data_IF_282866457184
#
_entry.id   IF_282866457184
#
_cell.length_a   1.000
_cell.length_b   1.000
_cell.length_c   1.000
_cell.angle_alpha   90.00
_cell.angle_beta   90.00
_cell.angle_gamma   90.00
#
_symmetry.space_group_name_H-M   'P 1'
#
loop_
_entity.id
_entity.type
_entity.pdbx_description
1 polymer ?
#
# COMPACT_ATOMS: atom_id res chain seq x y z
N UNK A 1 29.43 -7.07 8.29
CA UNK A 1 28.34 -7.12 9.26
C UNK A 1 27.74 -7.98 8.96
N UNK A 2 26.73 -8.33 10.02
CA UNK A 2 25.82 -9.28 9.64
C UNK A 2 24.72 -9.11 9.16
N UNK A 3 24.24 -10.08 8.23
CA UNK A 3 23.00 -9.45 7.32
C UNK A 3 22.13 -9.10 7.40
N UNK A 4 21.53 -9.69 8.49
CA UNK A 4 20.47 -9.27 9.44
C UNK A 4 20.51 -7.91 10.13
N UNK A 5 21.16 -7.48 10.25
CA UNK A 5 21.66 -6.03 10.47
C UNK A 5 21.75 -5.23 9.60
N UNK A 6 22.46 -5.86 8.38
CA UNK A 6 22.00 -4.65 7.40
C UNK A 6 21.19 -4.91 6.88
N UNK A 7 20.05 -6.17 6.83
CA UNK A 7 18.63 -5.69 6.36
C UNK A 7 18.31 -4.77 7.23
N UNK A 8 18.13 -5.07 8.30
CA UNK A 8 17.33 -3.99 9.21
C UNK A 8 17.52 -2.69 9.11
N UNK A 9 18.96 -2.38 9.28
CA UNK A 9 19.11 -0.95 8.83
C UNK A 9 19.10 -0.27 7.24
N UNK A 10 19.28 -1.20 6.05
CA UNK A 10 18.83 -0.65 5.05
C UNK A 10 17.11 -0.15 4.83
N UNK A 11 16.10 -1.20 5.62
CA UNK A 11 14.98 -1.30 5.40
C UNK A 11 14.41 0.03 6.27
N UNK A 12 15.43 0.25 7.56
CA UNK A 12 14.44 1.37 8.12
C UNK A 12 15.37 2.57 7.99
N UNK A 13 16.40 2.81 6.79
CA UNK A 13 16.60 4.45 6.53
C UNK A 13 15.93 4.04 4.99
N UNK A 14 15.20 2.98 4.24
CA UNK A 14 14.35 3.29 3.76
C UNK A 14 12.65 4.12 4.51
N UNK A 15 12.62 3.00 5.49
CA UNK A 15 11.24 3.46 6.12
C UNK A 15 11.45 5.19 6.96
N UNK A 16 12.42 5.42 7.08
CA UNK A 16 12.56 6.59 7.68
C UNK A 16 13.01 7.86 6.30
N UNK A 17 13.12 7.67 5.30
CA UNK A 17 13.42 8.66 4.33
C UNK A 17 12.16 8.77 3.20
N UNK A 18 11.42 7.62 3.08
CA UNK A 18 10.36 7.89 2.02
C UNK A 18 8.91 8.81 2.12
N UNK A 19 9.02 9.54 1.66
CA UNK A 19 7.92 10.30 1.97
C UNK A 19 7.03 10.18 0.61
N UNK A 20 5.43 10.16 0.26
CA UNK A 20 4.94 10.39 -1.07
C UNK A 20 4.35 8.49 -1.55
N UNK A 21 4.39 7.38 -0.80
CA UNK A 21 3.58 6.69 -1.53
C UNK A 21 4.42 5.74 -1.73
N UNK A 22 4.00 4.60 -2.38
CA UNK A 22 4.03 3.16 -2.76
C UNK A 22 5.29 3.37 -3.68
N UNK A 23 5.16 4.18 -4.75
CA UNK A 23 5.78 3.74 -5.93
C UNK A 23 7.46 4.78 -5.73
N UNK A 24 7.08 5.39 -5.37
CA UNK A 24 8.46 6.30 -4.45
C UNK A 24 9.31 5.30 -3.65
N UNK A 25 8.91 4.48 -2.41
CA UNK A 25 9.19 3.32 -1.94
C UNK A 25 10.00 2.38 -3.07
N UNK A 26 9.27 2.04 -4.11
CA UNK A 26 9.58 1.06 -5.39
C UNK A 26 10.92 1.31 -5.44
N UNK A 27 11.45 2.39 -5.83
CA UNK A 27 12.27 3.14 -6.66
C UNK A 27 13.84 3.21 -5.38
N UNK A 28 13.34 3.88 -4.78
CA UNK A 28 14.18 3.21 -3.25
C UNK A 28 15.14 2.09 -3.23
N UNK A 29 13.73 1.10 -2.62
CA UNK A 29 14.18 -0.50 -2.22
C UNK A 29 15.11 -0.63 -3.08
N UNK A 30 14.31 -0.50 -4.84
CA UNK A 30 15.60 -1.27 -5.64
C UNK A 30 16.62 -0.50 -6.19
N UNK A 31 17.10 0.70 -5.84
CA UNK A 31 18.30 1.60 -5.62
C UNK A 31 19.13 0.91 -4.80
N UNK A 32 18.38 0.83 -3.59
CA UNK A 32 19.14 -0.13 -2.37
C UNK A 32 19.45 -1.80 -2.39
N UNK A 33 18.56 -2.52 -2.89
CA UNK A 33 18.74 -3.76 -2.87
C UNK A 33 19.26 -4.31 -3.44
N UNK A 34 19.05 -3.99 -5.25
CA UNK A 34 19.58 -4.46 -6.65
C UNK A 34 20.71 -3.53 -6.72
N UNK A 35 20.66 -2.01 -6.99
CA UNK A 35 22.25 -1.54 -7.25
C UNK A 35 23.40 -1.43 -6.17
N UNK A 36 23.30 -0.83 -4.90
CA UNK A 36 23.90 -0.87 -3.63
C UNK A 36 23.87 -2.48 -3.07
N UNK A 37 23.44 -3.17 -2.76
CA UNK A 37 23.66 -4.36 -2.16
C UNK A 37 23.75 -5.48 -2.88
N UNK A 38 23.14 -5.49 -4.22
CA UNK A 38 23.29 -6.73 -5.10
C UNK A 38 22.37 -8.13 -4.57
N UNK A 39 21.26 -8.00 -3.71
CA UNK A 39 20.43 -9.05 -3.06
C UNK A 39 19.50 -9.29 -4.10
N UNK A 40 19.39 -9.01 -4.56
CA UNK A 40 18.31 -9.34 -5.77
C UNK A 40 18.66 -8.93 -7.22
N UNK A 41 18.07 -9.05 -8.11
CA UNK A 41 18.37 -8.82 -9.71
C UNK A 41 17.40 -7.58 -10.12
N UNK A 42 17.01 -7.08 -11.14
CA UNK A 42 15.63 -6.11 -11.39
C UNK A 42 15.13 -6.89 -11.52
N UNK A 43 14.97 -8.12 -12.41
CA UNK A 43 13.99 -8.74 -12.39
C UNK A 43 13.45 -9.15 -11.77
N UNK A 44 13.58 -9.94 -10.57
CA UNK A 44 13.02 -10.12 -9.43
C UNK A 44 12.86 -9.00 -8.53
N UNK A 45 13.27 -7.87 -8.50
CA UNK A 45 12.55 -6.59 -8.56
C UNK A 45 11.41 -6.26 -9.21
N UNK A 46 11.09 -7.00 -10.15
CA UNK A 46 9.76 -6.51 -11.09
C UNK A 46 9.23 -7.27 -10.54
N UNK A 47 9.11 -8.70 -10.42
CA UNK A 47 8.15 -9.97 -10.14
C UNK A 47 8.10 -9.52 -8.58
N UNK A 48 8.60 -8.99 -7.78
CA UNK A 48 8.46 -8.71 -6.20
C UNK A 48 7.37 -7.65 -6.34
N UNK A 49 7.91 -6.74 -7.06
CA UNK A 49 6.75 -5.65 -7.17
C UNK A 49 5.52 -6.28 -7.39
N UNK A 50 5.10 -6.49 -8.58
CA UNK A 50 3.62 -7.25 -8.48
C UNK A 50 3.47 -8.31 -7.70
N UNK A 51 4.11 -9.57 -7.03
CA UNK A 51 3.60 -9.71 -6.03
C UNK A 51 2.99 -8.71 -4.75
N UNK A 52 4.03 -7.71 -4.57
CA UNK A 52 3.64 -7.15 -3.63
C UNK A 52 2.27 -6.30 -3.57
N UNK A 53 2.31 -5.59 -5.16
CA UNK A 53 0.90 -4.90 -5.21
C UNK A 53 -0.19 -5.75 -5.51
N UNK A 54 0.07 -7.07 -5.98
CA UNK A 54 -1.54 -8.38 -5.59
C UNK A 54 -1.27 -8.85 -4.33
N UNK A 55 -1.10 -8.27 -3.04
CA UNK A 55 -0.32 -8.70 -1.83
C UNK A 55 -1.56 -7.89 -0.69
N UNK A 56 -2.02 -8.10 0.07
CA UNK A 56 -3.38 -7.21 0.40
C UNK A 56 -1.94 -6.50 1.81
N UNK A 57 -1.76 -5.20 1.53
CA UNK A 57 -0.93 -4.32 2.40
C UNK A 57 -0.15 -3.49 2.07
N UNK A 58 0.57 -3.04 2.70
CA UNK A 58 1.43 -1.70 2.08
C UNK A 58 2.63 -2.56 1.62
N UNK A 59 2.40 -1.98 -0.30
CA UNK A 59 3.50 -2.59 -1.05
C UNK A 59 5.12 -2.44 -0.25
N UNK A 60 5.47 -1.37 -0.04
CA UNK A 60 6.56 -1.20 0.49
C UNK A 60 7.22 -2.63 1.54
N UNK A 61 6.14 -3.07 2.45
CA UNK A 61 6.33 -3.48 3.48
C UNK A 61 6.25 -5.51 2.84
N UNK A 62 5.28 -5.42 1.97
CA UNK A 62 5.48 -6.44 1.62
C UNK A 62 7.41 -6.98 0.49
N UNK A 63 7.04 -6.03 -0.20
CA UNK A 63 9.02 -5.98 -0.84
C UNK A 63 9.64 -6.19 0.42
N UNK A 64 10.26 -5.43 1.60
CA UNK A 64 10.56 -6.11 2.32
C UNK A 64 10.68 -7.32 2.94
N UNK A 65 9.72 -7.36 3.13
CA UNK A 65 9.46 -8.88 3.58
C UNK A 65 10.03 -9.97 2.60
N UNK A 66 10.08 -10.07 1.61
CA UNK A 66 9.84 -10.52 0.42
C UNK A 66 11.47 -10.60 0.25
N UNK A 67 12.60 -9.48 0.01
CA UNK A 67 13.71 -9.56 0.09
C UNK A 67 14.34 -10.10 1.12
N UNK A 68 14.10 -9.70 2.52
CA UNK A 68 14.45 -10.16 3.82
C UNK A 68 14.45 -11.76 3.77
N UNK A 69 13.05 -12.45 3.38
CA UNK A 69 12.90 -13.43 2.78
C UNK A 69 13.75 -14.44 2.64
N UNK A 70 14.22 -13.63 1.27
CA UNK A 70 15.07 -14.73 0.17
C UNK A 70 16.72 -13.98 0.71
N UNK A 71 17.39 -13.58 1.70
CA UNK A 71 18.42 -13.22 2.13
C UNK A 71 18.75 -14.47 3.50
N UNK A 72 17.68 -14.03 4.05
CA UNK A 72 17.92 -15.38 5.51
C UNK A 72 16.76 -16.23 5.75
N UNK A 73 16.01 -16.29 4.34
CA UNK A 73 15.00 -16.51 5.37
C UNK A 73 13.34 -15.90 6.39
N UNK A 74 12.92 -16.83 6.81
CA UNK A 74 11.91 -15.95 7.58
C UNK A 74 12.39 -14.76 8.79
N UNK A 75 13.71 -15.04 9.39
CA UNK A 75 14.15 -13.92 9.97
C UNK A 75 14.68 -13.43 9.76
N UNK A 76 15.23 -12.67 7.92
CA UNK A 76 15.12 -12.10 7.38
C UNK A 76 14.09 -11.58 7.06
N UNK A 77 13.37 -12.21 6.85
CA UNK A 77 12.20 -11.05 6.56
C UNK A 77 11.38 -10.74 7.35
N UNK A 78 11.53 -11.61 8.69
CA UNK A 78 11.40 -10.19 9.68
C UNK A 78 12.40 -8.85 10.46
N UNK A 79 13.23 -9.11 10.11
CA UNK A 79 14.97 -8.23 10.36
C UNK A 79 13.81 -7.02 9.28
N UNK A 80 13.87 -7.30 8.53
CA UNK A 80 13.79 -6.27 7.03
C UNK A 80 12.21 -5.65 7.39
N UNK A 81 11.57 -6.12 7.81
CA UNK A 81 9.84 -5.77 8.00
C UNK A 81 10.13 -4.89 9.47
N UNK A 82 10.88 -5.35 10.48
CA UNK A 82 10.84 -4.97 11.66
C UNK A 82 11.75 -3.17 11.40
N UNK A 83 12.55 -3.25 10.53
CA UNK A 83 13.18 -2.28 9.89
C UNK A 83 12.63 -1.39 9.59
N UNK A 84 11.88 -1.63 8.54
CA UNK A 84 11.17 -0.88 7.83
C UNK A 84 10.12 0.16 8.82
N UNK A 85 9.37 -1.09 9.44
CA UNK A 85 8.10 -0.12 10.06
C UNK A 85 8.51 0.84 11.79
N UNK A 86 9.73 0.44 12.35
CA UNK A 86 10.33 0.57 13.55
C UNK A 86 10.28 2.15 13.47
N UNK A 87 11.01 2.85 12.53
CA UNK A 87 11.65 3.90 12.79
C UNK A 87 10.12 5.01 12.74
N UNK A 88 9.72 4.87 11.88
CA UNK A 88 8.55 5.78 11.69
C UNK A 88 7.22 4.80 12.99
N UNK A 89 7.20 4.09 13.53
CA UNK A 89 6.50 3.69 14.80
C UNK A 89 7.12 4.42 16.01
N UNK A 90 8.40 4.46 15.92
CA UNK A 90 8.90 5.57 16.93
C UNK A 90 9.06 6.99 17.00
N UNK A 91 8.87 7.27 16.26
CA UNK A 91 8.46 8.80 15.54
C UNK A 91 7.21 9.39 15.44
N UNK A 92 5.78 8.42 15.27
CA UNK A 92 4.91 8.81 15.59
C UNK A 92 4.38 8.47 17.14
N UNK A 93 5.17 7.51 18.06
CA UNK A 93 4.83 7.33 19.27
C UNK A 93 5.47 8.22 20.16
N UNK A 94 6.58 8.80 20.36
CA UNK A 94 7.38 10.10 20.63
C UNK A 94 6.70 11.30 20.26
N UNK A 95 6.11 11.59 19.12
CA UNK A 95 5.26 12.62 19.03
C UNK A 95 4.00 12.37 19.41
N UNK A 96 3.29 11.35 19.94
CA UNK A 96 1.66 11.46 19.84
C UNK A 96 2.01 11.66 21.80
N UNK A 97 3.34 11.16 22.48
CA UNK A 97 3.15 11.55 23.69
C UNK A 97 2.96 13.25 24.03
N UNK A 98 3.75 13.43 23.33
CA UNK A 98 4.01 14.64 23.62
C UNK A 98 2.87 15.83 23.07
N UNK A 99 1.83 15.36 21.92
CA UNK A 99 0.71 15.75 21.06
C UNK A 99 -0.14 17.14 21.53
N UNK A 100 -0.56 17.08 22.77
CA UNK A 100 -1.27 18.01 22.97
C UNK A 100 -0.19 19.19 24.10
N UNK A 101 0.93 19.24 23.68
CA UNK A 101 1.76 20.25 24.77
C UNK A 101 2.66 20.74 23.62
N UNK A 102 2.34 20.14 22.20
CA UNK A 102 2.82 20.53 21.11
C UNK A 102 1.95 21.50 19.90
N UNK A 103 0.36 21.07 20.45
CA UNK A 103 -0.82 21.93 19.64
C UNK A 103 -0.48 23.19 20.22
N UNK A 104 -0.79 23.16 21.76
CA UNK A 104 -0.41 24.49 22.38
C UNK A 104 0.58 25.90 21.57
N UNK A 105 1.57 25.26 20.66
CA UNK A 105 2.32 26.28 20.22
C UNK A 105 1.82 26.46 19.04
N UNK A 106 1.42 27.59 18.62
CA UNK A 106 0.40 28.18 17.52
C UNK A 106 1.28 28.00 16.32
N UNK A 107 2.67 27.67 16.01
CA UNK A 107 3.31 28.00 14.92
C UNK A 107 3.22 25.97 14.75
N UNK A 108 3.34 25.34 15.45
CA UNK A 108 2.80 24.13 15.90
C UNK A 108 1.82 23.61 15.10
N UNK A 109 0.95 24.57 15.54
CA UNK A 109 -0.47 23.92 15.11
C UNK A 109 -0.85 24.42 13.88
N UNK A 110 -0.07 25.41 13.16
CA UNK A 110 -0.57 25.80 11.72
C UNK A 110 0.39 24.77 10.99
N UNK A 111 1.68 24.37 11.65
CA UNK A 111 2.52 23.20 10.43
C UNK A 111 1.68 22.01 10.48
N UNK A 112 0.96 21.59 11.63
CA UNK A 112 0.00 20.40 11.31
C UNK A 112 -0.86 20.76 10.59
N UNK A 113 -1.78 21.61 10.71
CA UNK A 113 -2.72 21.88 9.76
C UNK A 113 -2.19 22.29 8.07
N UNK A 114 -0.99 22.45 7.99
CA UNK A 114 -0.39 22.61 6.43
C UNK A 114 0.07 20.87 6.28
N UNK A 115 0.28 20.46 7.01
CA UNK A 115 0.88 18.90 6.64
C UNK A 115 -0.48 18.49 6.63
N UNK A 116 -1.40 18.30 7.26
CA UNK A 116 -3.02 17.70 6.55
C UNK A 116 -3.47 18.46 4.83
N UNK A 117 -3.31 19.35 5.08
CA UNK A 117 -3.32 19.71 3.55
C UNK A 117 -2.94 18.85 2.26
N UNK A 118 -1.16 19.38 2.81
CA UNK A 118 -0.31 18.51 2.08
C UNK A 118 -0.38 16.72 1.69
N UNK A 119 -1.38 16.60 2.84
CA UNK A 119 -1.54 15.03 3.00
C UNK A 119 -3.07 14.77 2.02
N UNK A 120 -3.67 15.37 2.29
CA UNK A 120 -4.94 15.48 1.35
C UNK A 120 -5.00 15.80 -0.41
N UNK A 121 -3.86 16.40 -0.28
CA UNK A 121 -3.23 17.13 -2.07
C UNK A 121 -2.68 15.55 -2.78
N UNK A 122 -1.64 14.78 -1.94
CA UNK A 122 -1.28 13.29 -2.27
C UNK A 122 -2.13 12.79 -1.98
N UNK A 123 -3.27 12.54 -1.55
CA UNK A 123 -4.19 11.26 -2.09
C UNK A 123 -5.25 11.50 -3.21
N UNK A 124 -5.77 13.13 -3.33
CA UNK A 124 -5.97 13.47 -4.69
C UNK A 124 -5.04 13.38 -5.71
N UNK A 125 -3.90 13.30 -5.91
CA UNK A 125 -3.14 13.22 -6.89
C UNK A 125 -2.51 11.76 -6.86
N UNK A 126 -2.81 10.50 -6.76
CA UNK A 126 -2.69 9.67 -6.22
C UNK A 126 -4.05 8.72 -7.04
N UNK A 127 -5.29 9.14 -6.28
CA UNK A 127 -6.33 8.72 -6.96
C UNK A 127 -6.08 9.56 -8.37
N UNK A 128 -6.17 10.55 -8.85
CA UNK A 128 -6.45 11.02 -10.50
C UNK A 128 -5.17 10.17 -11.10
N UNK A 129 -3.50 9.51 -10.53
CA UNK A 129 -2.86 9.30 -11.60
C UNK A 129 -3.49 7.48 -11.19
N UNK A 130 -4.14 7.13 -10.50
CA UNK A 130 -4.92 5.63 -10.20
C UNK A 130 -6.26 5.40 -11.47
N UNK A 131 -7.09 7.17 -11.48
CA UNK A 131 -8.03 6.77 -12.92
C UNK A 131 -7.13 6.91 -14.07
N UNK A 132 -6.06 7.59 -14.63
CA UNK A 132 -5.57 8.01 -15.71
C UNK A 132 -5.21 6.90 -15.55
N UNK A 133 -4.75 5.56 -14.88
CA UNK A 133 -4.38 4.49 -15.62
C UNK A 133 -4.91 3.33 -15.62
N UNK A 134 -6.11 3.35 -15.30
CA UNK A 134 -7.06 2.39 -15.27
C UNK A 134 -7.59 2.27 -16.81
N UNK A 135 -8.11 1.44 -17.09
CA UNK A 135 -8.49 1.02 -18.72
C UNK A 135 -9.48 1.53 -18.83
N UNK A 136 -10.23 2.38 -20.06
CA UNK A 136 -11.15 2.83 -20.15
C UNK A 136 -12.46 1.93 -20.46
N UNK A 137 -12.56 1.21 -20.07
CA UNK A 137 -13.87 0.21 -20.28
C UNK A 137 -14.42 0.19 -19.71
N UNK A 138 -15.67 0.12 -20.22
CA UNK A 138 -17.04 0.75 -19.62
C UNK A 138 -17.47 0.20 -17.93
N UNK A 139 -17.20 -1.11 -18.11
CA UNK A 139 -17.38 -2.36 -16.96
C UNK A 139 -16.16 -1.80 -15.53
N UNK A 140 -14.88 -1.76 -15.56
CA UNK A 140 -14.34 -1.05 -14.77
C UNK A 140 -14.83 0.29 -14.19
N UNK A 141 -15.42 1.04 -15.50
CA UNK A 141 -15.56 2.24 -15.03
C UNK A 141 -17.00 2.34 -13.77
N UNK A 142 -18.30 1.72 -14.49
CA UNK A 142 -19.13 1.40 -13.51
C UNK A 142 -19.17 1.26 -12.37
N UNK A 143 -18.23 0.02 -12.09
CA UNK A 143 -18.16 -0.58 -11.26
C UNK A 143 -17.41 0.63 -9.85
N UNK A 144 -16.20 1.17 -10.19
CA UNK A 144 -15.51 2.40 -9.71
C UNK A 144 -16.94 3.72 -9.18
N UNK A 145 -17.71 3.71 -10.62
CA UNK A 145 -18.53 4.67 -9.87
C UNK A 145 -19.80 4.87 -8.84
N UNK A 146 -20.12 2.84 -9.10
CA UNK A 146 -21.11 2.53 -8.06
C UNK A 146 -20.17 2.34 -6.83
N UNK A 147 -19.34 1.63 -6.61
CA UNK A 147 -18.37 2.12 -5.40
C UNK A 147 -18.55 3.00 -4.63
N UNK A 148 -17.95 4.21 -5.29
CA UNK A 148 -17.49 5.44 -4.90
C UNK A 148 -18.69 5.88 -4.25
N UNK A 149 -19.97 5.80 -4.63
CA UNK A 149 -21.27 6.89 -4.98
C UNK A 149 -21.68 5.94 -3.65
N UNK A 150 -21.44 4.42 -3.57
CA UNK A 150 -22.20 3.47 -2.65
C UNK A 150 -21.34 4.11 -0.78
N UNK A 151 -19.54 4.16 -1.29
CA UNK A 151 -18.94 5.22 0.08
C UNK A 151 -19.73 6.61 0.59
N UNK A 152 -19.87 6.94 -0.27
CA UNK A 152 -20.14 8.33 -0.40
C UNK A 152 -21.33 8.38 0.46
N UNK A 153 -22.81 7.81 0.18
CA UNK A 153 -23.57 7.18 1.05
C UNK A 153 -23.60 6.56 2.00
N UNK A 154 -22.64 6.07 2.42
CA UNK A 154 -22.35 5.01 3.65
C UNK A 154 -21.99 6.15 4.49
N UNK A 155 -20.90 7.26 4.28
CA UNK A 155 -20.68 8.08 4.82
C UNK A 155 -21.49 9.68 5.13
N UNK A 156 -22.29 9.84 4.16
CA UNK A 156 -23.46 10.87 4.55
C UNK A 156 -24.41 10.67 5.14
N UNK A 157 -24.63 8.98 5.56
CA UNK A 157 -25.90 8.44 6.42
C UNK A 157 -25.37 7.90 7.40
N UNK A 158 -24.02 8.26 7.92
CA UNK A 158 -22.94 7.21 8.76
C UNK A 158 -23.49 5.77 9.16
N UNK A 159 -23.78 5.28 8.34
CA UNK A 159 -23.98 3.69 8.24
C UNK A 159 -22.65 2.79 9.30
N UNK A 160 -22.98 2.72 9.55
CA UNK A 160 -21.33 2.03 10.15
C UNK A 160 -21.12 0.54 9.98
N UNK A 161 -20.86 0.66 8.20
CA UNK A 161 -20.59 -0.32 7.50
C UNK A 161 -19.15 0.01 7.11
N UNK A 162 -18.15 -1.06 7.52
CA UNK A 162 -16.77 -1.12 7.31
C UNK A 162 -16.02 -0.97 5.92
N UNK A 163 -15.59 -0.37 5.16
CA UNK A 163 -14.76 -0.94 3.97
C UNK A 163 -14.81 -2.19 3.54
N UNK A 164 -14.24 -3.32 4.73
CA UNK A 164 -13.76 -4.71 4.23
C UNK A 164 -15.18 -5.44 4.16
N UNK A 165 -16.56 -4.56 4.54
CA UNK A 165 -17.74 -5.29 4.06
C UNK A 165 -18.08 -5.25 2.68
N UNK A 166 -17.74 -3.85 2.23
CA UNK A 166 -18.08 -3.40 0.95
C UNK A 166 -17.15 -4.38 -0.24
N UNK A 167 -15.71 -4.48 0.54
CA UNK A 167 -14.79 -5.33 -0.59
C UNK A 167 -15.73 -6.78 -0.78
N UNK A 168 -15.80 -7.33 0.51
CA UNK A 168 -16.06 -8.11 0.31
C UNK A 168 -17.57 -8.87 -0.48
N UNK A 169 -18.53 -8.14 -0.17
CA UNK A 169 -19.81 -8.13 -1.02
C UNK A 169 -19.41 -8.04 -2.45
N UNK A 170 -18.53 -6.55 -3.26
CA UNK A 170 -17.94 -6.70 -4.40
C UNK A 170 -17.23 -8.02 -4.58
N UNK A 171 -16.41 -8.60 -4.04
CA UNK A 171 -16.02 -9.45 -4.44
C UNK A 171 -17.06 -11.31 -4.58
N UNK A 172 -17.86 -10.87 -4.17
CA UNK A 172 -18.83 -12.35 -3.85
C UNK A 172 -19.56 -12.07 -5.15
N UNK A 173 -19.74 -11.10 -5.48
CA UNK A 173 -21.43 -10.46 -6.57
C UNK A 173 -19.77 -10.84 -7.98
N UNK A 174 -18.75 -10.23 -8.04
CA UNK A 174 -17.76 -10.08 -9.12
C UNK A 174 -17.51 -12.00 -9.25
N UNK A 175 -16.89 -13.21 -8.19
CA UNK A 175 -17.32 -14.24 -7.93
C UNK A 175 -18.56 -15.36 -8.85
N UNK A 176 -19.27 -14.48 -8.07
CA UNK A 176 -21.12 -14.97 -8.80
C UNK A 176 -21.36 -14.50 -10.16
N UNK A 177 -21.12 -13.79 -10.39
CA UNK A 177 -20.58 -13.52 -12.13
C UNK A 177 -19.77 -14.35 -12.87
N UNK A 178 -19.04 -13.99 -12.16
CA UNK A 178 -17.82 -15.12 -13.58
C UNK A 178 -18.23 -16.46 -13.27
N UNK A 179 -18.49 -17.14 -11.86
CA UNK A 179 -19.34 -18.45 -12.76
C UNK A 179 -20.28 -18.54 -13.21
N UNK A 180 -21.65 -17.78 -12.93
CA UNK A 180 -22.30 -17.48 -14.31
C UNK A 180 -21.96 -17.88 -15.78
N UNK A 181 -21.33 -16.86 -15.67
CA UNK A 181 -20.61 -16.42 -17.10
C UNK A 181 -20.14 -18.02 -17.65
N UNK A 182 -18.71 -18.20 -16.67
CA UNK A 182 -18.16 -19.97 -17.35
C UNK A 182 -19.20 -21.25 -17.32
N UNK A 183 -20.59 -21.08 -16.81
CA UNK A 183 -21.18 -22.45 -16.93
C UNK A 183 -21.54 -22.04 -18.23
N UNK A 184 -22.71 -20.77 -18.88
CA UNK A 184 -22.93 -20.24 -19.95
C UNK A 184 -22.15 -20.45 -21.42
N UNK A 185 -20.83 -20.58 -21.08
CA UNK A 185 -19.88 -20.54 -22.21
C UNK A 185 -19.48 -21.87 -22.12
N UNK A 186 -19.82 -23.03 -21.56
CA UNK A 186 -19.78 -24.19 -21.40
C UNK A 186 -20.91 -24.91 -22.32
N UNK A 187 -22.15 -24.29 -21.87
CA UNK A 187 -23.45 -24.74 -22.54
C UNK A 187 -23.49 -24.72 -24.01
N UNK A 188 -22.74 -23.40 -24.51
CA UNK A 188 -22.72 -23.22 -26.03
C UNK A 188 -22.11 -23.62 -26.33
N UNK A 189 -20.91 -24.72 -25.94
CA UNK A 189 -19.86 -25.81 -27.02
C UNK A 189 -20.45 -26.74 -27.10
N UNK A 190 -21.51 -27.36 -26.85
CA UNK A 190 -22.21 -28.83 -26.75
C UNK A 190 -23.28 -28.81 -27.31
N UNK A 191 -23.51 -27.68 -28.25
CA UNK A 191 -24.73 -27.66 -29.56
C UNK A 191 -24.00 -27.84 -30.73
#
# INVERSE_FOLDING_TARGET
MNILLDLFLTFAKVGLFTFGGGYAMISLIENSCVEKKGWITHDEMMDVTVIAESTPGPIAINCATFVGYKQKGLIGAIAATIGMVLPSFCIIFLISMFLDNFLEIAWIAHAFMGIKIAVGILILDAAIKMIRKMQKKPIPLTIMACAFLAMLLIDIFALHVSSITLMLIAAVISLAIFLTRRNTGKAGAAK
#
